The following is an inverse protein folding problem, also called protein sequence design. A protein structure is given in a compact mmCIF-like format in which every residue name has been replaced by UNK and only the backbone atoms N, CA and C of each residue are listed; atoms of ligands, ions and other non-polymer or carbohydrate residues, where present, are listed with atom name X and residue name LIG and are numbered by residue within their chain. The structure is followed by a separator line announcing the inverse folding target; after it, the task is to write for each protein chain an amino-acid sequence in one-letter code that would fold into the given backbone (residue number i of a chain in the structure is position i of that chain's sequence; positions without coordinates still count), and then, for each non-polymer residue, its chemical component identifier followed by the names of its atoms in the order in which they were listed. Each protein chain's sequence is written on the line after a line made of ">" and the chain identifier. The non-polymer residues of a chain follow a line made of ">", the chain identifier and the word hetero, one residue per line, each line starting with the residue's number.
data_IF_773231766291
#
_entry.id   IF_773231766291
#
_cell.length_a   1.000
_cell.length_b   1.000
_cell.length_c   1.000
_cell.angle_alpha   90.00
_cell.angle_beta   90.00
_cell.angle_gamma   90.00
#
_symmetry.space_group_name_H-M   'P 1'
#
loop_
_entity.id
_entity.type
_entity.pdbx_description
1 polymer ?
#
# COMPACT_ATOMS: atom_id res chain seq x y z
N UNK A 1 22.52 42.38 19.00
CA UNK A 1 21.31 41.67 18.02
C UNK A 1 21.67 41.26 16.71
N UNK A 2 22.22 40.00 16.20
CA UNK A 2 22.26 40.05 15.10
C UNK A 2 21.66 38.56 14.94
N UNK A 3 19.95 38.78 14.44
CA UNK A 3 19.46 37.59 13.74
C UNK A 3 19.26 37.38 12.31
N UNK A 4 20.20 36.40 11.82
CA UNK A 4 20.35 36.88 10.45
C UNK A 4 21.08 35.15 10.31
N UNK A 5 20.57 34.67 9.13
CA UNK A 5 20.94 33.26 8.45
C UNK A 5 20.73 32.00 8.86
N UNK A 6 19.33 31.61 9.99
CA UNK A 6 19.09 30.33 10.13
C UNK A 6 17.89 29.76 9.46
N UNK A 7 17.36 30.38 8.77
CA UNK A 7 16.17 30.52 7.96
C UNK A 7 16.84 29.67 6.35
N UNK A 8 17.66 30.38 5.95
CA UNK A 8 18.10 30.10 4.89
C UNK A 8 18.90 28.79 4.73
N UNK A 9 19.63 28.72 6.15
CA UNK A 9 20.14 26.99 5.91
C UNK A 9 19.04 25.93 5.75
N UNK A 10 17.81 26.20 6.56
CA UNK A 10 16.53 25.26 6.59
C UNK A 10 16.00 25.04 5.33
N UNK A 11 15.76 26.26 4.39
CA UNK A 11 15.16 26.76 3.31
C UNK A 11 16.37 25.57 1.83
N UNK A 12 17.26 25.51 2.06
CA UNK A 12 18.63 25.07 1.34
C UNK A 12 18.05 23.87 1.37
N UNK A 13 18.40 23.03 2.97
CA UNK A 13 18.26 21.78 3.38
C UNK A 13 16.81 20.97 2.89
N UNK A 14 15.72 22.26 3.00
CA UNK A 14 14.41 21.24 2.73
C UNK A 14 14.12 21.19 1.29
N UNK A 15 14.89 22.34 0.73
CA UNK A 15 15.42 21.85 -0.92
C UNK A 15 15.75 20.98 -1.64
N UNK A 16 16.95 20.66 -0.85
CA UNK A 16 17.73 19.68 -1.27
C UNK A 16 17.25 18.52 -0.85
N UNK A 17 16.16 18.03 0.26
CA UNK A 17 15.68 17.19 0.55
C UNK A 17 14.50 16.68 -0.42
N UNK A 18 14.06 17.69 -0.67
CA UNK A 18 13.18 18.00 -2.40
C UNK A 18 13.59 17.52 -3.87
N UNK A 19 14.71 17.78 -3.28
CA UNK A 19 15.20 17.34 -5.07
C UNK A 19 15.54 16.14 -4.34
N UNK A 20 16.44 15.19 -3.52
CA UNK A 20 16.67 14.18 -2.97
C UNK A 20 15.33 13.02 -3.32
N UNK A 21 14.06 13.50 -2.71
CA UNK A 21 12.58 12.34 -2.57
C UNK A 21 12.47 12.63 -4.47
N UNK A 22 11.94 13.83 -4.48
CA UNK A 22 11.68 13.67 -6.44
C UNK A 22 12.43 12.83 -7.28
N UNK A 23 14.22 12.99 -6.69
CA UNK A 23 14.82 11.58 -7.52
C UNK A 23 14.77 10.56 -7.30
N UNK A 24 14.23 10.12 -6.07
CA UNK A 24 14.12 8.67 -5.35
C UNK A 24 12.36 8.23 -5.75
N UNK A 25 11.59 9.51 -6.01
CA UNK A 25 10.17 8.77 -6.55
C UNK A 25 10.49 8.85 -8.05
N UNK A 26 11.15 9.57 -8.77
CA UNK A 26 11.44 9.33 -10.48
C UNK A 26 12.08 8.08 -10.83
N UNK A 27 13.36 7.21 -9.37
CA UNK A 27 13.37 6.03 -9.89
C UNK A 27 12.34 5.29 -9.08
N UNK A 28 11.36 5.29 -8.20
CA UNK A 28 10.53 4.37 -7.99
C UNK A 28 9.47 4.16 -8.88
N UNK A 29 9.27 4.89 -9.53
CA UNK A 29 8.00 5.08 -10.65
C UNK A 29 8.80 4.49 -11.97
N UNK A 30 9.96 4.27 -12.15
CA UNK A 30 10.92 3.76 -13.22
C UNK A 30 10.99 1.69 -13.11
N UNK A 31 11.08 1.76 -11.63
CA UNK A 31 11.30 0.79 -11.45
C UNK A 31 9.87 -0.74 -11.66
N UNK A 32 9.84 -0.54 -12.57
CA UNK A 32 8.93 -1.45 -13.18
C UNK A 32 9.80 -2.98 -12.58
N UNK A 33 8.78 -3.36 -11.32
CA UNK A 33 8.48 -4.83 -10.83
C UNK A 33 9.38 -5.88 -11.35
N UNK A 34 10.31 -6.20 -10.90
CA UNK A 34 10.71 -7.83 -11.95
C UNK A 34 10.20 -8.97 -12.44
N UNK A 35 8.84 -8.86 -11.74
CA UNK A 35 7.68 -9.65 -11.91
C UNK A 35 7.15 -9.39 -13.17
N UNK A 36 6.90 -7.68 -13.30
CA UNK A 36 5.90 -7.14 -14.55
C UNK A 36 7.17 -7.52 -15.56
N UNK A 37 8.27 -7.17 -15.43
CA UNK A 37 9.50 -7.13 -16.56
C UNK A 37 9.55 -8.92 -17.05
N UNK A 38 9.09 -9.87 -15.74
CA UNK A 38 9.33 -11.28 -16.51
C UNK A 38 8.09 -11.78 -17.06
N UNK A 39 6.82 -11.18 -16.66
CA UNK A 39 5.32 -11.57 -17.08
C UNK A 39 5.35 -10.63 -18.74
N UNK A 40 5.89 -9.65 -19.12
CA UNK A 40 5.71 -8.57 -19.77
C UNK A 40 7.02 -9.92 -20.82
N UNK A 41 8.00 -9.94 -20.65
CA UNK A 41 8.90 -10.75 -21.22
C UNK A 41 7.67 -12.34 -22.25
N UNK A 42 7.36 -13.41 -20.85
CA UNK A 42 6.56 -13.88 -20.88
C UNK A 42 5.52 -14.20 -22.22
N UNK A 43 4.77 -12.91 -22.03
CA UNK A 43 3.72 -12.53 -22.91
C UNK A 43 4.41 -12.10 -24.83
N UNK A 44 5.43 -11.29 -24.50
CA UNK A 44 5.74 -11.40 -25.57
C UNK A 44 6.81 -12.27 -26.30
N UNK A 45 7.20 -13.60 -25.25
CA UNK A 45 7.51 -14.92 -26.12
C UNK A 45 6.25 -15.12 -26.90
N UNK A 46 5.27 -15.45 -25.87
CA UNK A 46 4.00 -16.18 -26.66
C UNK A 46 3.18 -15.66 -27.72
N UNK A 47 3.35 -14.00 -27.39
CA UNK A 47 3.05 -13.16 -28.77
C UNK A 47 3.69 -13.37 -29.94
N UNK A 48 5.01 -13.81 -29.66
CA UNK A 48 6.16 -14.12 -31.14
C UNK A 48 5.85 -15.35 -31.61
N UNK A 49 5.08 -16.47 -31.18
CA UNK A 49 5.07 -17.64 -31.20
C UNK A 49 3.59 -17.62 -32.50
N UNK A 50 2.66 -16.66 -32.19
CA UNK A 50 1.97 -16.15 -33.46
C UNK A 50 2.00 -15.96 -34.19
N UNK A 51 1.54 -16.23 -35.85
CA UNK A 51 1.64 -16.26 -37.08
C UNK A 51 1.60 -15.02 -37.48
N UNK A 52 0.63 -13.60 -36.75
CA UNK A 52 0.03 -12.74 -37.47
C UNK A 52 1.16 -11.29 -36.72
N UNK A 53 2.22 -11.95 -36.16
CA UNK A 53 2.72 -10.30 -35.33
C UNK A 53 3.88 -10.38 -35.66
N UNK A 54 4.49 -8.58 -36.25
CA UNK A 54 5.88 -8.27 -36.69
C UNK A 54 7.05 -9.12 -35.48
N UNK A 55 7.40 -10.40 -35.81
CA UNK A 55 8.59 -10.80 -35.07
C UNK A 55 9.86 -9.88 -34.83
N UNK A 56 10.64 -9.33 -35.53
CA UNK A 56 11.55 -8.11 -35.15
C UNK A 56 11.56 -7.28 -34.08
N UNK A 57 10.03 -6.77 -33.90
CA UNK A 57 9.59 -5.87 -32.99
C UNK A 57 10.03 -6.03 -31.60
N UNK A 58 9.35 -7.86 -31.58
CA UNK A 58 8.85 -8.39 -30.72
C UNK A 58 10.26 -8.97 -29.62
N UNK A 59 11.11 -9.42 -30.95
CA UNK A 59 12.72 -9.77 -30.34
C UNK A 59 13.55 -8.77 -29.98
N UNK A 60 13.60 -7.47 -30.43
CA UNK A 60 14.20 -6.11 -30.04
C UNK A 60 13.31 -5.36 -28.34
N UNK A 61 12.13 -6.00 -28.09
CA UNK A 61 11.53 -5.54 -26.84
C UNK A 61 11.58 -6.70 -25.66
N UNK A 62 12.27 -7.96 -26.37
CA UNK A 62 12.62 -9.07 -25.22
C UNK A 62 13.81 -9.09 -24.86
N UNK A 63 14.49 -8.40 -25.77
CA UNK A 63 16.08 -8.02 -25.63
C UNK A 63 16.19 -6.85 -24.51
N UNK A 64 15.48 -6.02 -24.72
CA UNK A 64 15.69 -4.70 -24.12
C UNK A 64 14.83 -4.72 -22.61
N UNK A 65 14.01 -5.91 -22.34
CA UNK A 65 13.68 -5.87 -21.40
C UNK A 65 14.43 -7.23 -20.46
N UNK A 66 15.25 -7.92 -21.38
CA UNK A 66 16.14 -8.94 -20.52
C UNK A 66 17.55 -7.66 -20.18
N UNK A 67 17.86 -7.07 -20.84
CA UNK A 67 18.90 -5.92 -20.32
C UNK A 67 18.52 -5.26 -19.19
N UNK A 68 17.14 -4.88 -18.97
CA UNK A 68 16.67 -3.97 -18.15
C UNK A 68 16.91 -4.91 -16.64
N UNK A 69 16.14 -6.49 -16.99
CA UNK A 69 16.06 -6.87 -15.78
C UNK A 69 17.21 -7.41 -15.26
N UNK A 70 18.51 -7.67 -16.19
CA UNK A 70 19.39 -7.77 -15.91
C UNK A 70 20.46 -6.95 -14.96
N UNK A 71 20.45 -5.41 -15.06
CA UNK A 71 20.78 -4.47 -14.94
C UNK A 71 19.58 -3.75 -13.46
N UNK A 72 18.79 -4.95 -13.52
CA UNK A 72 18.16 -4.93 -12.25
C UNK A 72 18.68 -5.39 -11.19
N UNK A 73 18.80 -6.86 -12.04
CA UNK A 73 19.15 -7.80 -10.42
C UNK A 73 20.89 -7.02 -10.11
N UNK A 74 21.88 -6.77 -10.90
CA UNK A 74 23.43 -6.25 -10.31
C UNK A 74 23.06 -5.52 -9.48
N UNK A 75 22.14 -4.24 -9.77
CA UNK A 75 21.86 -3.54 -8.68
C UNK A 75 21.34 -4.02 -6.74
N UNK A 76 20.68 -5.05 -7.50
CA UNK A 76 19.71 -6.00 -6.18
C UNK A 76 20.82 -6.57 -5.59
N UNK A 77 22.18 -7.15 -6.27
CA UNK A 77 23.06 -8.13 -6.13
C UNK A 77 24.15 -7.16 -5.30
N UNK A 78 24.26 -6.09 -5.59
CA UNK A 78 25.26 -5.16 -5.43
C UNK A 78 24.86 -4.39 -3.56
N UNK A 79 23.47 -4.33 -3.76
CA UNK A 79 22.69 -3.60 -2.45
C UNK A 79 22.87 -4.49 -1.29
N UNK A 80 22.49 -6.01 -1.92
CA UNK A 80 22.41 -6.94 -0.95
C UNK A 80 24.07 -7.44 -0.46
N UNK A 81 25.56 -7.15 -1.39
CA UNK A 81 26.99 -7.27 -0.74
C UNK A 81 27.20 -6.05 0.22
N UNK A 82 26.31 -4.78 -0.15
CA UNK A 82 26.09 -3.58 0.91
C UNK A 82 26.13 -4.25 2.54
N UNK A 83 24.47 -4.82 2.53
CA UNK A 83 23.71 -5.06 3.36
C UNK A 83 24.56 -5.59 4.42
N UNK A 84 25.18 -7.06 3.57
CA UNK A 84 26.12 -8.14 4.27
C UNK A 84 27.49 -7.38 5.34
N UNK A 85 27.94 -6.35 4.15
CA UNK A 85 29.46 -5.13 4.80
C UNK A 85 29.14 -4.70 6.03
N UNK A 86 27.58 -3.87 5.79
CA UNK A 86 27.13 -3.34 6.74
C UNK A 86 26.86 -4.25 8.46
N UNK A 87 26.12 -5.35 7.83
CA UNK A 87 26.39 -5.70 8.96
C UNK A 87 26.69 -6.80 9.82
N UNK A 88 28.04 -6.87 9.02
CA UNK A 88 29.29 -7.47 9.65
C UNK A 88 29.66 -6.15 10.40
N UNK A 89 29.70 -5.29 10.15
CA UNK A 89 30.55 -4.46 10.61
C UNK A 89 29.15 -3.75 11.80
N UNK A 90 28.43 -3.78 11.60
CA UNK A 90 27.25 -3.61 12.94
C UNK A 90 27.80 -4.87 14.12
N UNK A 91 28.07 -6.24 13.45
CA UNK A 91 28.21 -7.18 14.51
C UNK A 91 29.84 -6.99 15.21
N UNK A 92 30.76 -6.17 14.36
CA UNK A 92 31.86 -6.37 14.97
C UNK A 92 31.77 -4.64 15.93
N UNK A 93 30.81 -4.05 15.40
CA UNK A 93 30.58 -2.72 16.32
C UNK A 93 30.03 -2.85 17.88
N UNK A 94 29.18 -3.97 17.83
CA UNK A 94 28.81 -4.79 19.05
C UNK A 94 29.53 -5.44 20.01
N UNK A 95 30.56 -6.32 19.30
CA UNK A 95 31.23 -6.68 19.80
C UNK A 95 32.41 -5.93 20.55
N UNK A 96 32.82 -4.85 19.69
CA UNK A 96 33.52 -3.88 20.85
C UNK A 96 32.85 -3.10 21.40
N UNK A 97 31.53 -2.82 21.41
CA UNK A 97 31.22 -2.21 22.98
C UNK A 97 30.87 -3.53 24.23
N UNK A 98 30.82 -4.58 23.46
CA UNK A 98 30.60 -5.69 24.40
C UNK A 98 32.01 -5.31 25.70
N UNK A 99 32.71 -5.75 24.76
CA UNK A 99 34.25 -5.67 25.12
C UNK A 99 34.52 -4.62 25.97
N UNK A 100 34.41 -3.43 25.90
CA UNK A 100 34.29 -1.99 26.76
C UNK A 100 33.65 -2.29 27.67
N UNK A 101 32.47 -2.47 27.77
CA UNK A 101 31.77 -2.57 29.17
C UNK A 101 32.14 -3.81 29.39
N UNK A 102 32.53 -4.91 29.38
CA UNK A 102 33.39 -5.74 30.20
C UNK A 102 34.63 -5.17 30.58
N UNK A 103 35.18 -4.64 29.59
CA UNK A 103 36.48 -3.89 30.31
C UNK A 103 36.42 -2.85 31.14
N UNK A 104 35.19 -2.06 31.14
CA UNK A 104 34.69 -0.91 32.46
C UNK A 104 34.46 -1.42 33.49
N UNK A 105 33.70 -2.79 33.45
CA UNK A 105 33.56 -3.09 35.22
C UNK A 105 34.20 -3.66 35.41
N UNK A 106 35.67 -4.41 34.76
CA UNK A 106 36.43 -5.17 35.63
C UNK A 106 36.82 -3.63 35.83
N UNK A 107 37.30 -2.59 35.40
CA UNK A 107 37.85 -1.44 36.41
C UNK A 107 36.75 -1.23 37.21
N UNK A 108 37.58 -1.01 38.76
CA UNK A 108 37.22 -1.08 39.77
C UNK A 108 36.80 0.21 40.04
N UNK A 109 36.23 1.28 39.47
CA UNK A 109 35.94 2.31 39.35
C UNK A 109 34.34 1.89 38.94
N UNK A 110 33.90 2.05 39.90
CA UNK A 110 31.90 1.59 40.03
C UNK A 110 31.39 2.97 39.62
N UNK A 111 31.71 4.70 40.24
CA UNK A 111 31.09 5.63 39.94
C UNK A 111 31.71 5.92 38.02
N UNK A 112 32.56 5.49 37.37
CA UNK A 112 32.20 5.71 35.79
C UNK A 112 30.87 4.63 34.97
N UNK A 113 31.41 3.64 36.39
CA UNK A 113 30.63 2.32 35.32
C UNK A 113 28.99 2.60 35.61
N UNK A 114 28.49 3.57 37.04
CA UNK A 114 27.47 4.09 36.99
C UNK A 114 26.93 5.39 35.88
N UNK A 115 27.85 6.04 35.76
CA UNK A 115 27.82 7.47 34.87
C UNK A 115 27.74 6.58 33.44
N UNK A 116 27.94 6.09 33.16
CA UNK A 116 28.76 5.41 31.90
C UNK A 116 26.86 4.80 31.52
N UNK A 117 26.39 3.94 32.31
CA UNK A 117 24.91 3.32 32.40
C UNK A 117 24.01 4.29 32.67
N UNK A 118 23.99 5.17 32.91
CA UNK A 118 22.99 6.70 33.34
C UNK A 118 23.37 7.32 32.01
N UNK A 119 24.28 7.55 31.33
CA UNK A 119 24.11 8.35 30.02
C UNK A 119 24.00 7.19 29.33
N UNK A 120 24.11 5.99 28.96
CA UNK A 120 23.73 5.15 27.92
C UNK A 120 21.94 4.98 27.82
N UNK A 121 21.34 5.24 29.03
CA UNK A 121 20.18 5.05 29.32
C UNK A 121 19.58 6.43 28.86
N UNK A 122 19.79 7.39 29.05
CA UNK A 122 19.41 8.92 28.72
C UNK A 122 19.42 9.22 26.73
N UNK A 123 20.53 8.48 26.83
CA UNK A 123 20.68 8.33 25.04
C UNK A 123 19.74 7.41 24.56
N UNK A 124 19.88 6.32 24.31
CA UNK A 124 18.51 5.37 24.45
C UNK A 124 17.05 6.19 24.54
N UNK A 125 17.07 6.99 25.62
CA UNK A 125 15.63 7.63 25.97
C UNK A 125 15.46 8.91 24.24
N UNK A 126 16.83 9.82 24.47
CA UNK A 126 16.63 10.81 23.51
C UNK A 126 16.31 10.32 22.02
N UNK A 127 17.22 9.23 22.11
CA UNK A 127 16.99 8.95 20.86
C UNK A 127 15.53 8.28 20.24
N UNK A 128 15.08 7.29 21.51
CA UNK A 128 13.34 7.25 21.25
C UNK A 128 12.83 7.88 21.30
N UNK A 129 12.41 8.93 21.91
CA UNK A 129 11.98 10.31 21.87
C UNK A 129 12.07 11.44 20.50
N UNK A 130 13.39 11.23 19.98
CA UNK A 130 13.14 11.44 18.57
C UNK A 130 12.89 11.57 17.86
N UNK A 131 12.64 9.94 17.63
CA UNK A 131 12.39 8.94 16.54
C UNK A 131 10.78 9.04 16.72
N UNK A 132 10.39 8.91 17.72
CA UNK A 132 8.55 9.38 18.14
C UNK A 132 8.18 10.68 17.91
N UNK A 133 8.82 11.50 17.99
CA UNK A 133 9.08 12.89 17.64
C UNK A 133 8.71 13.42 15.77
N UNK A 134 9.70 12.63 15.05
CA UNK A 134 9.69 12.42 13.88
C UNK A 134 8.68 11.52 13.14
N UNK A 135 8.02 10.12 14.10
CA UNK A 135 6.96 9.74 13.98
C UNK A 135 5.79 10.36 13.65
N UNK A 136 5.28 11.64 15.08
CA UNK A 136 4.63 12.21 15.28
C UNK A 136 4.97 13.39 14.50
N UNK A 137 5.39 14.12 14.00
CA UNK A 137 5.79 14.78 13.04
C UNK A 137 5.20 14.29 11.52
N UNK A 138 5.26 13.53 10.96
CA UNK A 138 5.30 12.73 9.56
C UNK A 138 3.42 12.17 10.16
N UNK A 139 3.41 11.90 11.27
CA UNK A 139 1.73 11.70 11.63
C UNK A 139 0.54 13.02 11.47
N UNK A 140 1.57 13.99 12.28
CA UNK A 140 0.59 15.09 12.41
C UNK A 140 0.46 15.86 10.75
N UNK A 141 1.77 15.80 10.22
CA UNK A 141 1.37 16.42 8.63
C UNK A 141 0.81 15.54 7.19
N UNK A 142 0.74 14.37 7.68
CA UNK A 142 -0.42 13.38 7.37
C UNK A 142 -1.60 13.95 8.11
N UNK A 143 -2.16 14.28 8.73
CA UNK A 143 -3.50 14.40 9.54
C UNK A 143 -3.84 16.07 8.64
N UNK A 144 -2.81 16.94 8.68
CA UNK A 144 -3.25 18.21 8.05
C UNK A 144 -3.50 17.71 6.28
N UNK A 145 -2.86 16.86 6.03
CA UNK A 145 -3.02 16.57 4.83
C UNK A 145 -4.45 15.60 3.68
N UNK A 146 -4.99 15.05 5.15
CA UNK A 146 -5.79 14.39 5.27
C UNK A 146 -7.31 15.11 6.31
N UNK A 147 -7.98 15.79 5.91
CA UNK A 147 -8.92 16.25 6.58
C UNK A 147 -9.73 14.84 7.06
N UNK A 148 -9.78 14.97 8.56
CA UNK A 148 -10.51 13.78 9.29
C UNK A 148 -11.99 14.31 9.45
N UNK A 149 -12.77 13.64 8.57
CA UNK A 149 -14.50 14.01 8.05
C UNK A 149 -14.49 12.93 9.23
N UNK A 150 -14.91 13.38 10.46
CA UNK A 150 -15.62 12.56 11.57
C UNK A 150 -16.34 11.25 10.89
N UNK A 151 -15.98 9.81 11.18
CA UNK A 151 -16.83 8.89 11.31
C UNK A 151 -18.10 9.39 12.31
N UNK A 152 -19.42 9.78 11.71
CA UNK A 152 -20.74 9.28 12.54
C UNK A 152 -20.82 8.35 12.11
N UNK A 153 -20.78 7.34 13.25
CA UNK A 153 -21.52 5.98 12.83
C UNK A 153 -22.87 6.03 12.95
N UNK A 154 -23.18 5.63 11.91
CA UNK A 154 -25.16 5.10 12.10
C UNK A 154 -25.43 4.98 10.68
N UNK A 155 -25.67 4.56 9.39
CA UNK A 155 -25.98 3.98 8.49
C UNK A 155 -25.59 5.28 7.45
N UNK A 156 -24.46 4.89 6.97
CA UNK A 156 -24.35 5.60 5.57
C UNK A 156 -24.87 4.51 4.99
N UNK A 157 -25.88 5.33 3.64
CA UNK A 157 -26.14 4.35 2.91
C UNK A 157 -25.07 3.71 1.81
N UNK A 158 -25.87 2.61 0.86
CA UNK A 158 -24.42 1.65 -0.22
C UNK A 158 -24.14 2.91 -0.84
N UNK A 159 -24.75 3.95 -1.51
CA UNK A 159 -24.25 4.61 -2.02
C UNK A 159 -23.50 5.46 -1.66
N UNK A 160 -23.44 5.85 -0.19
CA UNK A 160 -22.66 7.05 0.12
C UNK A 160 -21.39 5.95 0.55
N UNK A 161 -21.29 4.54 0.78
CA UNK A 161 -19.97 3.81 0.93
C UNK A 161 -19.74 3.68 -0.42
N UNK A 162 -20.38 3.65 -1.66
CA UNK A 162 -19.74 3.33 -2.81
C UNK A 162 -18.82 4.98 -3.43
N UNK A 163 -19.44 5.72 -3.28
CA UNK A 163 -18.78 7.38 -3.30
C UNK A 163 -17.92 7.57 -2.49
N UNK A 164 -17.73 6.73 -1.47
CA UNK A 164 -17.06 7.16 -0.33
C UNK A 164 -15.38 6.26 -0.64
N UNK A 165 -16.30 5.29 -1.52
CA UNK A 165 -15.18 4.20 -1.88
C UNK A 165 -14.18 4.82 -3.12
N UNK A 166 -14.97 5.88 -4.04
CA UNK A 166 -14.85 5.86 -5.36
C UNK A 166 -13.49 7.38 -5.32
N UNK A 167 -13.99 8.05 -3.91
CA UNK A 167 -13.01 9.33 -3.79
C UNK A 167 -12.03 8.41 -3.46
N UNK A 168 -11.86 7.47 -2.45
CA UNK A 168 -10.62 6.94 -2.10
C UNK A 168 -9.69 6.30 -3.19
N UNK A 169 -10.21 5.62 -3.97
CA UNK A 169 -9.97 5.21 -4.76
C UNK A 169 -9.12 6.58 -5.79
N UNK A 170 -9.61 7.47 -6.11
CA UNK A 170 -9.16 8.92 -6.95
C UNK A 170 -8.31 9.29 -5.73
N UNK A 171 -8.37 9.22 -5.06
CA UNK A 171 -7.24 9.92 -4.07
C UNK A 171 -6.10 8.96 -3.59
N UNK A 172 -6.05 7.67 -3.61
CA UNK A 172 -5.38 6.63 -3.72
C UNK A 172 -4.66 7.00 -5.05
N UNK A 173 -4.78 7.20 -6.63
CA UNK A 173 -4.83 7.34 -7.41
C UNK A 173 -3.81 8.64 -7.47
N UNK A 174 -4.13 9.70 -7.13
CA UNK A 174 -3.58 11.08 -7.18
C UNK A 174 -2.28 11.18 -6.02
N UNK A 175 -2.51 10.13 -4.65
CA UNK A 175 -1.40 10.21 -3.94
C UNK A 175 0.07 8.86 -4.52
N UNK A 176 -0.49 8.37 -5.36
CA UNK A 176 0.44 7.08 -6.71
C UNK A 176 1.18 8.07 -7.10
N UNK A 177 0.26 9.35 -7.36
CA UNK A 177 1.16 10.40 -8.55
C UNK A 177 1.37 11.60 -7.85
N UNK A 178 1.28 12.15 -6.70
CA UNK A 178 2.18 12.86 -5.63
C UNK A 178 3.00 12.01 -5.19
N UNK A 179 3.54 10.81 -5.10
CA UNK A 179 4.81 10.18 -4.99
C UNK A 179 5.27 9.81 -3.00
N UNK A 180 3.99 10.78 -2.16
CA UNK A 180 4.13 10.19 -0.99
C UNK A 180 4.04 8.88 -0.49
N UNK A 181 5.23 7.91 -0.66
CA UNK A 181 5.53 6.97 -0.06
C UNK A 181 5.79 6.20 0.99
N UNK A 182 5.24 6.89 2.22
CA UNK A 182 5.23 7.07 3.79
C UNK A 182 4.55 6.04 4.29
N UNK A 183 4.34 5.15 4.03
CA UNK A 183 3.11 4.08 5.01
C UNK A 183 1.70 3.96 4.98
N UNK A 184 1.31 5.32 4.07
CA UNK A 184 -0.03 5.71 3.84
C UNK A 184 -0.59 5.08 2.52
N UNK A 185 0.09 4.68 1.80
CA UNK A 185 -0.63 3.71 0.37
C UNK A 185 -0.51 2.18 1.18
N UNK A 186 -0.23 1.53 1.85
CA UNK A 186 -0.68 -0.26 2.20
C UNK A 186 -1.52 0.56 3.45
N UNK A 187 -1.96 1.88 4.31
CA UNK A 187 -3.02 1.88 4.56
C UNK A 187 -4.05 2.26 4.23
N UNK A 188 -3.94 2.86 3.19
CA UNK A 188 -5.13 3.37 2.16
C UNK A 188 -5.96 1.87 1.31
N UNK A 189 -4.81 0.96 0.83
CA UNK A 189 -5.29 -0.25 0.21
C UNK A 189 -6.03 -1.06 1.33
N UNK A 190 -5.68 -1.17 2.51
CA UNK A 190 -6.18 -1.55 3.75
C UNK A 190 -7.53 -0.91 3.72
N UNK A 191 -7.51 0.19 4.21
CA UNK A 191 -8.84 0.48 4.18
C UNK A 191 -10.07 0.67 3.13
N UNK A 192 -9.28 0.90 1.99
CA UNK A 192 -9.97 0.65 0.92
C UNK A 192 -10.61 -1.01 0.94
N UNK A 193 -10.20 -1.80 1.25
CA UNK A 193 -10.35 -3.31 1.69
C UNK A 193 -11.51 -3.26 2.29
N UNK A 194 -11.15 -3.15 3.55
CA UNK A 194 -12.64 -3.22 4.23
C UNK A 194 -13.57 -2.24 4.16
N UNK A 195 -13.51 -1.03 3.30
CA UNK A 195 -15.04 -0.28 3.01
C UNK A 195 -15.59 -1.18 1.59
N UNK A 196 -14.57 -2.21 0.81
CA UNK A 196 -15.14 -3.20 0.29
C UNK A 196 -15.99 -4.46 0.73
N UNK A 197 -15.04 -4.51 1.60
CA UNK A 197 -15.79 -5.98 2.49
C UNK A 197 -17.30 -5.17 3.22
N UNK A 198 -17.58 -4.36 3.41
CA UNK A 198 -18.15 -3.85 4.12
C UNK A 198 -19.17 -3.60 3.07
N UNK A 199 -19.48 -3.03 1.80
CA UNK A 199 -20.52 -3.10 0.91
C UNK A 199 -20.76 -4.69 0.62
N UNK A 200 -19.71 -5.56 0.29
CA UNK A 200 -19.99 -6.66 -0.29
C UNK A 200 -21.05 -7.34 0.62
N UNK A 201 -20.54 -7.09 2.09
CA UNK A 201 -21.66 -7.69 2.99
C UNK A 201 -23.39 -6.81 3.01
N UNK A 202 -22.97 -6.01 2.33
CA UNK A 202 -24.53 -5.16 2.61
C UNK A 202 -25.16 -5.36 1.39
N UNK A 203 -24.56 -5.90 0.29
CA UNK A 203 -24.91 -6.24 -0.97
C UNK A 203 -25.52 -8.01 -0.83
N UNK A 204 -24.91 -8.68 -0.08
CA UNK A 204 -25.34 -10.10 0.69
C UNK A 204 -26.55 -9.87 1.34
N UNK A 205 -26.21 -9.12 2.32
CA UNK A 205 -27.70 -8.85 3.14
C UNK A 205 -28.73 -8.52 2.45
N UNK A 206 -29.00 -7.44 1.46
CA UNK A 206 -29.76 -7.19 0.30
C UNK A 206 -30.28 -7.99 -0.61
N UNK A 207 -29.47 -8.85 -0.92
CA UNK A 207 -29.86 -10.21 -1.98
C UNK A 207 -30.25 -11.12 -0.76
N UNK A 208 -30.05 -11.58 0.26
CA UNK A 208 -30.90 -12.35 0.98
C UNK A 208 -32.16 -12.04 1.27
N UNK A 209 -32.37 -10.41 1.37
CA UNK A 209 -33.85 -9.68 1.61
C UNK A 209 -34.25 -9.64 0.60
N UNK A 210 -34.33 -10.33 -0.61
CA UNK A 210 -35.13 -10.43 -1.74
C UNK A 210 -36.43 -10.82 -1.59
N UNK A 211 -37.68 -10.46 -1.31
CA UNK A 211 -38.61 -11.44 -1.02
C UNK A 211 -38.86 -12.54 -1.67
N UNK A 212 -39.03 -13.76 -1.12
CA UNK A 212 -39.85 -14.89 -1.93
C UNK A 212 -40.58 -14.51 -2.80
N UNK A 213 -40.98 -14.44 -4.02
CA UNK A 213 -41.77 -14.07 -4.26
C UNK A 213 -42.63 -15.54 -4.92
N UNK A 214 -43.26 -15.39 -3.89
CA UNK A 214 -44.84 -16.21 -4.05
C UNK A 214 -45.73 -16.19 -4.99
N UNK A 215 -45.29 -16.39 -6.07
CA UNK A 215 -46.13 -16.59 -7.00
C UNK A 215 -47.04 -17.69 -6.79
N UNK A 216 -48.08 -16.72 -6.40
CA UNK A 216 -49.44 -17.38 -6.08
C UNK A 216 -50.45 -17.91 -7.24
N UNK A 217 -50.05 -19.34 -7.55
CA UNK A 217 -50.95 -19.51 -8.87
C UNK A 217 -52.13 -19.94 -8.12
N UNK A 218 -52.74 -18.82 -8.26
CA UNK A 218 -54.06 -19.04 -8.41
C UNK A 218 -54.86 -20.12 -9.43
N UNK A 219 -54.81 -21.29 -8.97
CA UNK A 219 -55.44 -22.61 -9.86
C UNK A 219 -56.92 -21.88 -9.97
N UNK A 220 -57.24 -21.37 -10.92
CA UNK A 220 -58.60 -20.93 -10.72
C UNK A 220 -59.72 -22.33 -11.26
N UNK A 221 -60.40 -22.95 -10.19
CA UNK A 221 -61.18 -24.09 -10.48
C UNK A 221 -62.07 -24.09 -11.94
N UNK A 222 -61.76 -24.53 -12.65
CA UNK A 222 -63.40 -24.15 -13.93
C UNK A 222 -64.47 -25.09 -13.10
N UNK A 223 -65.28 -24.19 -12.64
CA UNK A 223 -66.70 -24.67 -12.41
C UNK A 223 -67.16 -25.53 -13.25
N UNK A 224 -67.49 -26.78 -13.34
CA UNK A 224 -68.48 -27.56 -13.90
C UNK A 224 -69.48 -27.71 -13.37
N UNK A 225 -70.55 -26.72 -13.94
CA UNK A 225 -71.86 -26.98 -13.62
C UNK A 225 -73.12 -27.82 -15.39
N UNK A 226 -73.80 -28.29 -15.04
CA UNK A 226 -74.72 -29.32 -15.90
C UNK A 226 -75.52 -28.46 -16.62
N UNK A 227 -75.77 -28.86 -17.97
CA UNK A 227 -77.18 -28.70 -18.54
C UNK A 227 -76.75 -28.29 -19.98
N UNK A 228 -77.47 -28.91 -21.27
CA UNK A 228 -78.54 -29.78 -21.42
C UNK A 228 -78.47 -30.07 -22.79
N UNK A 229 -78.72 -31.37 -23.44
CA UNK A 229 -79.06 -32.16 -24.96
C UNK A 229 -79.87 -31.32 -25.24
N UNK A 230 -79.77 -30.82 -26.48
CA UNK A 230 -81.34 -30.70 -27.26
C UNK A 230 -80.94 -30.54 -28.85
N UNK A 231 -81.17 -32.21 -29.58
CA UNK A 231 -81.91 -32.54 -30.61
C UNK A 231 -81.49 -31.51 -31.73
N UNK A 232 -81.27 -32.22 -32.91
CA UNK A 232 -81.05 -31.66 -34.73
C UNK A 232 -82.18 -31.20 -35.57
N UNK A 233 -82.10 -30.44 -36.02
CA UNK A 233 -82.98 -30.12 -37.14
C UNK A 233 -82.27 -29.60 -38.72
N UNK A 234 -82.13 -30.83 -39.61
CA UNK A 234 -82.60 -30.80 -41.31
C UNK A 234 -81.64 -29.25 -41.59
N UNK A 235 -80.36 -29.51 -42.52
CA UNK A 235 -81.16 -29.95 -43.99
C UNK A 235 -79.37 -30.53 -44.78
#
# INVERSE_FOLDING_TARGET
>A
MKSVDLTNIDLFRARHSLVLAAQAYAQSTRQIPKEKIRQRIEELKYLSAQKKVPRLSLRKEILHLEELLHSVLNVEHALQKQEKRESDKITLLKKQNEFLHKRLAAAEDKDLQRKVDRLSHLLAEVVSRQEIKQDVALSREIARVLPRQAVKDGHSSLVELELRLGSLKKFLEKKKVDGTNGGIIPLLEQRIAQVEERIQQLKEEKQEQQPVRHTLLFQSSPSSDLSTPSVPKNR
#
